data_IF_215462522824
#
_entry.id   IF_215462522824
#
_cell.length_a   1.000
_cell.length_b   1.000
_cell.length_c   1.000
_cell.angle_alpha   90.00
_cell.angle_beta   90.00
_cell.angle_gamma   90.00
#
_symmetry.space_group_name_H-M   'P 1'
#
loop_
_entity.id
_entity.type
_entity.pdbx_description
1 polymer ?
#
# COMPACT_ATOMS: atom_id res chain seq x y z
N UNK A 1 13.17 9.67 1.13
CA UNK A 1 11.48 9.46 1.40
C UNK A 1 10.68 10.84 2.08
N UNK A 2 9.25 10.65 2.10
CA UNK A 2 8.92 11.49 3.03
C UNK A 2 8.61 11.25 4.24
N UNK A 3 8.64 12.13 5.72
CA UNK A 3 8.03 11.48 7.18
C UNK A 3 7.57 10.29 6.68
N UNK A 4 6.07 10.29 6.14
CA UNK A 4 5.21 9.01 6.24
C UNK A 4 5.71 7.62 5.66
N UNK A 5 6.47 8.19 4.63
CA UNK A 5 7.35 6.87 3.92
C UNK A 5 8.30 5.99 5.21
N UNK A 6 9.03 6.99 5.50
CA UNK A 6 9.80 6.47 6.35
C UNK A 6 9.22 5.67 8.17
N UNK A 7 7.70 6.73 8.45
CA UNK A 7 7.43 5.92 9.41
C UNK A 7 6.41 4.55 9.26
N UNK A 8 5.79 4.09 7.70
CA UNK A 8 5.59 2.95 7.50
C UNK A 8 6.26 2.08 7.62
N UNK A 9 7.63 2.24 6.67
CA UNK A 9 8.84 1.66 6.53
C UNK A 9 9.53 1.20 7.86
N UNK A 10 9.70 1.85 8.72
CA UNK A 10 9.54 1.55 10.39
C UNK A 10 8.66 0.50 11.07
N UNK A 11 7.48 0.49 10.41
CA UNK A 11 6.33 0.01 11.09
C UNK A 11 5.53 1.21 12.43
N UNK A 12 6.02 1.63 12.25
CA UNK A 12 5.73 3.27 13.45
C UNK A 12 4.35 4.21 13.03
N UNK A 13 3.75 2.93 13.48
CA UNK A 13 1.69 3.39 13.69
C UNK A 13 1.20 4.59 14.28
N UNK A 14 2.04 5.13 15.05
CA UNK A 14 1.73 6.08 15.95
C UNK A 14 2.32 7.28 15.30
N UNK A 15 3.52 7.45 14.67
CA UNK A 15 4.20 8.44 14.10
C UNK A 15 3.05 8.62 12.10
N UNK A 16 2.73 7.06 11.96
CA UNK A 16 1.82 7.51 10.82
C UNK A 16 0.62 7.97 11.00
N UNK A 17 -0.23 7.45 12.27
CA UNK A 17 -1.61 8.52 12.69
C UNK A 17 -1.05 9.59 12.75
N UNK A 18 -0.27 10.26 13.40
CA UNK A 18 0.37 11.34 13.70
C UNK A 18 0.50 12.59 12.33
N UNK A 19 1.07 11.76 11.63
CA UNK A 19 1.85 12.47 10.42
C UNK A 19 0.35 12.68 9.25
N UNK A 20 -0.78 11.71 9.23
CA UNK A 20 -2.13 11.85 8.66
C UNK A 20 -2.71 12.78 9.13
N UNK A 21 -3.10 12.74 10.45
CA UNK A 21 -4.02 14.12 11.55
C UNK A 21 -3.15 15.44 10.81
N UNK A 22 -1.97 15.91 10.40
CA UNK A 22 -1.46 16.53 10.08
C UNK A 22 -1.78 16.43 8.60
N UNK A 23 -2.09 16.39 7.83
CA UNK A 23 -2.32 16.81 6.55
C UNK A 23 -1.42 15.72 5.52
N UNK A 24 -0.13 14.62 6.08
CA UNK A 24 0.70 14.25 4.98
C UNK A 24 -0.04 13.78 4.29
N UNK A 25 0.20 14.13 2.32
CA UNK A 25 -0.15 13.39 1.33
C UNK A 25 0.39 11.85 1.09
N UNK A 26 -1.14 11.24 1.03
CA UNK A 26 -1.30 9.70 0.69
C UNK A 26 -0.88 9.45 -0.48
N UNK A 27 -0.60 10.31 -1.34
CA UNK A 27 -0.49 10.08 -3.16
C UNK A 27 1.15 10.22 -3.53
N UNK A 28 1.70 10.29 -2.65
CA UNK A 28 3.23 10.94 -3.07
C UNK A 28 3.84 9.56 -3.25
N UNK A 29 4.62 9.67 -4.55
CA UNK A 29 5.33 8.32 -4.97
C UNK A 29 6.48 8.87 -4.90
N UNK A 30 7.83 7.66 -4.21
CA UNK A 30 9.06 7.63 -3.47
C UNK A 30 9.65 6.64 -3.94
N UNK A 31 10.84 6.94 -4.11
CA UNK A 31 12.00 5.73 -4.80
C UNK A 31 12.09 5.22 -6.43
N UNK A 32 13.05 4.55 -6.30
CA UNK A 32 12.96 4.03 -7.78
C UNK A 32 11.70 3.33 -8.10
N UNK A 33 11.18 2.26 -7.20
CA UNK A 33 9.66 1.46 -7.77
C UNK A 33 8.11 2.67 -7.59
N UNK A 34 8.90 4.06 -7.36
CA UNK A 34 7.47 4.83 -7.29
C UNK A 34 6.28 4.28 -6.28
N UNK A 35 6.74 3.94 -5.63
CA UNK A 35 5.56 3.28 -4.76
C UNK A 35 5.00 4.54 -3.46
N UNK A 36 3.78 4.31 -3.47
CA UNK A 36 2.93 5.14 -2.75
C UNK A 36 3.10 4.67 -0.67
N UNK A 37 2.48 5.61 -0.07
CA UNK A 37 2.62 5.24 1.67
C UNK A 37 1.70 3.35 1.58
N UNK A 38 0.77 3.55 0.58
CA UNK A 38 -0.43 2.08 0.55
C UNK A 38 0.28 1.25 -0.28
N UNK A 39 1.46 1.59 -0.98
CA UNK A 39 2.29 0.20 -1.53
C UNK A 39 2.65 0.13 0.05
N UNK A 40 3.85 1.20 0.44
CA UNK A 40 4.34 0.50 1.33
C UNK A 40 4.12 -0.64 2.32
N UNK A 41 3.19 0.37 2.88
CA UNK A 41 2.35 -0.70 4.00
C UNK A 41 1.62 -2.25 3.60
N UNK A 42 1.37 -2.14 2.23
CA UNK A 42 1.31 -3.77 1.74
C UNK A 42 1.88 -4.38 1.92
N UNK A 43 3.34 -3.85 1.06
CA UNK A 43 4.71 -4.81 1.27
C UNK A 43 4.97 -4.89 2.48
N UNK A 44 5.17 -4.12 3.27
CA UNK A 44 5.22 -4.46 4.53
C UNK A 44 4.27 -5.63 5.44
N UNK A 45 3.37 -5.76 4.35
CA UNK A 45 1.89 -6.37 5.24
C UNK A 45 1.40 -5.99 6.56
N UNK A 46 1.60 -4.72 6.93
CA UNK A 46 0.80 -3.69 7.95
C UNK A 46 -0.44 -3.72 7.89
N UNK A 47 -1.25 -4.20 8.22
CA UNK A 47 -2.67 -4.10 8.23
C UNK A 47 -2.84 -2.89 9.34
N UNK A 48 -2.51 -2.51 10.07
CA UNK A 48 -3.04 -1.12 10.64
C UNK A 48 -2.51 0.38 10.20
N UNK A 49 -1.16 0.39 9.34
CA UNK A 49 -0.60 1.43 8.51
C UNK A 49 -1.39 1.40 7.34
N UNK A 50 -1.78 0.27 6.71
CA UNK A 50 -2.81 0.30 5.49
C UNK A 50 -4.41 0.86 5.98
N UNK A 51 -5.07 0.53 6.76
CA UNK A 51 -6.48 0.87 7.66
C UNK A 51 -6.02 2.70 7.34
N UNK A 52 -5.06 2.94 8.40
CA UNK A 52 -5.22 4.43 8.40
C UNK A 52 -4.59 5.29 7.25
N UNK A 53 -3.99 4.78 6.09
CA UNK A 53 -4.21 5.12 5.16
C UNK A 53 -5.25 5.36 4.07
N UNK A 54 -5.52 4.16 4.08
CA UNK A 54 -7.40 4.04 3.33
C UNK A 54 -8.45 5.00 3.93
N UNK A 55 -8.56 5.21 5.00
CA UNK A 55 -9.46 6.10 5.73
C UNK A 55 -8.87 7.67 5.85
N UNK A 56 -7.46 8.00 5.47
CA UNK A 56 -6.68 9.26 4.63
C UNK A 56 -6.84 9.20 3.31
N UNK A 57 -7.84 8.29 2.92
CA UNK A 57 -7.85 8.91 1.04
C UNK A 57 -6.88 8.15 0.51
N UNK A 58 -6.35 7.27 0.75
CA UNK A 58 -5.39 6.82 -0.51
C UNK A 58 -5.96 5.85 -1.01
N UNK A 59 -5.61 5.53 -2.75
CA UNK A 59 -6.58 4.81 -3.20
C UNK A 59 -5.90 3.15 -3.78
N UNK A 60 -6.41 2.36 -3.78
CA UNK A 60 -5.88 0.91 -3.96
C UNK A 60 -5.35 0.83 -5.53
N UNK A 61 -6.05 1.51 -6.15
CA UNK A 61 -5.76 1.70 -7.88
C UNK A 61 -4.16 2.48 -8.24
N UNK A 62 -3.70 2.77 -7.20
CA UNK A 62 -2.27 3.43 -7.67
C UNK A 62 -1.52 2.69 -8.23
N UNK A 63 -0.42 2.55 -9.15
CA UNK A 63 -0.01 1.46 -9.66
C UNK A 63 1.74 2.13 -9.38
N UNK A 64 2.49 1.33 -9.11
CA UNK A 64 3.94 1.96 -9.04
C UNK A 64 4.63 1.72 -10.24
N UNK A 65 6.05 1.88 -10.25
CA UNK A 65 6.52 2.05 -11.36
C UNK A 65 6.71 0.58 -12.44
N UNK A 66 6.50 -0.86 -11.82
CA UNK A 66 6.33 -1.80 -12.21
C UNK A 66 4.70 -2.15 -12.92
N UNK A 67 3.36 -1.27 -11.98
CA UNK A 67 2.23 -1.02 -12.65
C UNK A 67 1.76 -1.95 -11.61
N UNK A 68 2.67 -2.70 -10.53
CA UNK A 68 1.95 -3.24 -9.28
C UNK A 68 0.98 -2.21 -8.84
N UNK A 69 -0.29 -2.61 -8.02
CA UNK A 69 -1.25 -2.32 -6.90
C UNK A 69 -1.25 -2.94 -5.57
N UNK A 70 -1.52 -2.12 -4.77
CA UNK A 70 -1.24 -2.55 -3.11
C UNK A 70 -1.66 -3.71 -2.93
N UNK A 71 -2.52 -4.43 -3.80
CA UNK A 71 -3.08 -6.00 -3.74
C UNK A 71 -1.88 -6.58 -4.17
N UNK A 72 -1.04 -6.37 -5.03
CA UNK A 72 -0.33 -7.72 -5.70
C UNK A 72 1.02 -7.61 -4.74
N UNK A 73 1.79 -5.93 -3.81
CA UNK A 73 2.38 -6.29 -2.40
C UNK A 73 1.70 -6.94 -1.44
N UNK A 74 0.33 -6.60 -1.07
CA UNK A 74 -0.15 -7.15 0.42
C UNK A 74 -0.34 -9.21 0.07
N UNK A 75 -0.44 -9.13 -1.46
CA UNK A 75 -0.49 -10.72 -1.52
C UNK A 75 1.26 -11.55 -1.78
N UNK A 76 2.15 -10.50 -2.41
CA UNK A 76 3.41 -11.13 -1.86
C UNK A 76 4.33 -11.03 -0.41
N UNK A 77 3.04 -10.40 0.34
CA UNK A 77 3.85 -9.94 1.91
C UNK A 77 2.67 -11.14 2.55
N UNK A 78 2.04 -12.39 1.73
CA UNK A 78 1.11 -12.82 2.30
C UNK A 78 0.25 -12.66 3.55
N UNK A 79 -0.22 -11.18 3.38
CA UNK A 79 -1.00 -10.82 4.56
C UNK A 79 -2.37 -10.55 4.28
N UNK A 80 -2.60 -11.67 4.74
CA UNK A 80 -4.65 -12.19 4.60
C UNK A 80 -5.41 -10.73 4.85
N UNK A 81 -5.06 -10.05 5.90
CA UNK A 81 -5.55 -9.03 6.47
C UNK A 81 -5.53 -8.04 6.30
N UNK A 82 -4.44 -7.82 5.11
CA UNK A 82 -4.39 -6.46 4.48
C UNK A 82 -5.13 -6.68 3.28
N UNK A 83 -4.82 -7.93 2.82
CA UNK A 83 -5.47 -8.22 1.23
C UNK A 83 -6.91 -7.66 1.65
N UNK A 84 -7.78 -8.59 2.67
CA UNK A 84 -9.16 -8.14 3.42
C UNK A 84 -9.63 -7.07 3.44
N UNK A 85 -8.74 -6.26 3.91
CA UNK A 85 -8.62 -5.01 3.99
C UNK A 85 -8.78 -4.13 2.52
N UNK A 86 -7.87 -4.41 2.05
CA UNK A 86 -7.83 -3.98 0.75
C UNK A 86 -9.51 -3.93 -0.47
N UNK A 87 -9.65 -5.34 -0.52
CA UNK A 87 -10.77 -5.67 -1.03
C UNK A 87 -12.35 -5.01 -0.25
N UNK A 88 -12.58 -5.01 0.90
CA UNK A 88 -13.17 -4.40 1.96
C UNK A 88 -13.27 -2.24 1.34
N UNK A 89 -12.42 -1.91 0.75
CA UNK A 89 -12.07 -0.68 0.35
C UNK A 89 -12.14 -0.67 -1.33
N UNK A 90 -12.61 -2.09 -1.73
CA UNK A 90 -13.01 -2.05 -2.80
C UNK A 90 -12.17 -2.30 -4.44
N UNK A 91 -10.66 -2.39 -3.60
CA UNK A 91 -9.44 -2.88 -4.85
C UNK A 91 -9.61 -3.58 -5.47
N UNK A 92 -9.18 -3.73 -6.89
CA UNK A 92 -9.67 -4.77 -7.90
C UNK A 92 -9.05 -6.15 -7.81
N UNK A 93 -9.18 -7.14 -7.00
CA UNK A 93 -7.95 -8.39 -7.08
C UNK A 93 -7.64 -8.74 -8.38
N UNK A 94 -7.86 -8.94 -9.34
CA UNK A 94 -7.45 -8.88 -10.47
C UNK A 94 -7.32 -7.63 -11.50
N UNK A 95 -6.28 -6.77 -11.13
CA UNK A 95 -5.21 -5.87 -11.91
C UNK A 95 -4.13 -6.16 -12.45
N UNK A 96 -4.34 -5.96 -13.66
CA UNK A 96 -2.73 -6.80 -14.00
C UNK A 96 -1.36 -5.95 -13.81
N UNK A 97 -0.19 -6.38 -13.69
CA UNK A 97 0.85 -5.16 -13.49
C UNK A 97 1.38 -5.19 -15.10
N UNK A 98 2.62 -4.44 -15.28
CA UNK A 98 3.28 -4.01 -16.73
C UNK A 98 3.15 -5.75 -17.47
N UNK A 99 3.41 -6.63 -16.49
CA UNK A 99 3.61 -7.86 -17.14
C UNK A 99 2.32 -8.83 -17.61
N UNK A 100 1.25 -8.24 -17.52
CA UNK A 100 0.21 -8.89 -17.75
C UNK A 100 -0.52 -9.94 -16.03
N UNK A 101 0.64 -9.67 -14.95
CA UNK A 101 0.56 -10.73 -14.08
C UNK A 101 -0.68 -9.68 -12.92
N UNK A 102 -1.69 -11.00 -12.65
CA UNK A 102 -2.56 -10.46 -11.24
C UNK A 102 -1.68 -10.72 -10.03
N UNK A 103 -2.39 -10.21 -8.66
CA UNK A 103 -2.06 -10.14 -7.51
C UNK A 103 -2.50 -11.69 -7.64
N UNK A 104 -2.99 -12.47 -7.91
CA UNK A 104 -2.26 -14.38 -7.68
C UNK A 104 -1.42 -14.50 -8.44
N UNK A 105 -1.14 -14.36 -9.66
CA UNK A 105 0.08 -14.61 -10.34
C UNK A 105 1.52 -14.58 -9.57
N UNK A 106 1.16 -13.25 -8.70
CA UNK A 106 2.31 -13.25 -7.27
C UNK A 106 2.54 -13.86 -6.37
N UNK A 107 1.60 -14.27 -5.68
CA UNK A 107 1.09 -15.42 -4.83
C UNK A 107 2.25 -17.00 -4.82
N UNK A 108 3.10 -16.82 -3.94
CA UNK A 108 4.05 -17.55 -3.68
C UNK A 108 3.76 -19.01 -3.22
#
# INVERSE_FOLDING_TARGET
ETPLHVAINLGNVHCTKLLLSHGADVRVQMGIARSTPLHLAAEEGSAECTRLLLNAGATCEARNSRGQTAMHLATLAQSVETMDMLISAGAKVNAEDNEGRTPLHAAV
#
